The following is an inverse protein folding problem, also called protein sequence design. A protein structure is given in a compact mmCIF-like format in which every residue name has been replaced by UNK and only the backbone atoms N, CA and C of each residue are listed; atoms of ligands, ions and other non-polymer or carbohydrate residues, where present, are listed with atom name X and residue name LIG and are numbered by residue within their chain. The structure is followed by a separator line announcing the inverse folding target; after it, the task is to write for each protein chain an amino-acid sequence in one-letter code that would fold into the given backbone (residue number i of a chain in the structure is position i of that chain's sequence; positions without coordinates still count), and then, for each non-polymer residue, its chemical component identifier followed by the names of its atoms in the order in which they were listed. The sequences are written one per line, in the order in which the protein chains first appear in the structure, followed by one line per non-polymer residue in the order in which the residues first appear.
data_IF_661741429371
#
_entry.id   IF_661741429371
#
_cell.length_a   1.000
_cell.length_b   1.000
_cell.length_c   1.000
_cell.angle_alpha   90.00
_cell.angle_beta   90.00
_cell.angle_gamma   90.00
#
_symmetry.space_group_name_H-M   'P 1'
#
loop_
_entity.id
_entity.type
_entity.pdbx_description
1 polymer ?
#
# COMPACT_ATOMS: atom_id res chain seq x y z
N UNK A 1 0.82 21.16 22.44
CA UNK A 1 -0.36 21.74 21.56
C UNK A 1 -0.36 20.30 20.83
N UNK A 2 -1.23 19.19 20.82
CA UNK A 2 -1.05 18.01 19.70
C UNK A 2 -2.11 18.61 18.74
N UNK A 3 -1.07 18.51 17.28
CA UNK A 3 -1.94 18.73 16.58
C UNK A 3 -2.88 17.95 15.91
N UNK A 4 -3.86 18.24 15.62
CA UNK A 4 -5.03 17.05 15.61
C UNK A 4 -4.99 15.99 14.60
N UNK A 5 -5.20 14.81 14.81
CA UNK A 5 -5.77 13.84 13.96
C UNK A 5 -6.47 13.94 12.62
N UNK A 6 -6.06 14.30 11.73
CA UNK A 6 -6.96 14.46 10.33
C UNK A 6 -7.81 13.00 10.38
N UNK A 7 -8.76 13.29 9.96
CA UNK A 7 -9.47 12.07 9.03
C UNK A 7 -10.86 11.54 9.37
N UNK A 8 -12.02 11.67 9.89
CA UNK A 8 -13.20 11.89 9.40
C UNK A 8 -13.55 12.45 8.20
N UNK A 9 -12.78 11.69 6.94
CA UNK A 9 -13.20 12.55 5.48
C UNK A 9 -14.17 12.04 5.14
N UNK A 10 -15.11 12.62 4.39
CA UNK A 10 -16.14 12.06 4.09
C UNK A 10 -15.59 10.95 2.92
N UNK A 11 -16.62 9.67 2.94
CA UNK A 11 -15.97 8.66 1.81
C UNK A 11 -16.09 9.69 0.44
N UNK A 12 -15.10 9.27 -0.39
CA UNK A 12 -15.02 10.04 -1.64
C UNK A 12 -15.84 8.88 -2.81
N UNK A 13 -16.58 8.53 -2.85
CA UNK A 13 -17.25 7.40 -3.75
C UNK A 13 -16.98 8.09 -4.95
N UNK A 14 -16.38 9.05 -5.59
CA UNK A 14 -16.25 9.07 -6.92
C UNK A 14 -14.88 8.51 -7.26
N UNK A 15 -14.14 8.84 -6.40
CA UNK A 15 -12.49 7.91 -6.38
C UNK A 15 -12.63 6.62 -6.05
N UNK A 16 -13.05 5.62 -5.68
CA UNK A 16 -13.52 4.54 -5.01
C UNK A 16 -14.26 4.17 -6.25
N UNK A 17 -15.13 4.88 -7.19
CA UNK A 17 -15.69 4.26 -8.37
C UNK A 17 -14.72 4.11 -9.29
N UNK A 18 -13.74 5.32 -9.77
CA UNK A 18 -12.71 5.61 -10.72
C UNK A 18 -12.13 4.07 -10.53
N UNK A 19 -11.38 3.88 -9.38
CA UNK A 19 -10.31 3.08 -9.33
C UNK A 19 -11.22 1.37 -9.26
N UNK A 20 -12.13 1.26 -9.27
CA UNK A 20 -13.22 0.19 -8.90
C UNK A 20 -13.34 -0.40 -10.50
N UNK A 21 -13.71 0.63 -11.65
CA UNK A 21 -13.55 0.60 -13.08
C UNK A 21 -12.31 0.04 -13.46
N UNK A 22 -11.13 0.80 -12.96
CA UNK A 22 -9.77 0.82 -13.47
C UNK A 22 -8.93 -0.78 -12.82
N UNK A 23 -10.17 -1.09 -11.96
CA UNK A 23 -9.23 -2.79 -11.59
C UNK A 23 -10.40 -3.92 -12.16
N UNK A 24 -11.48 -3.36 -12.16
CA UNK A 24 -12.27 -4.35 -13.30
C UNK A 24 -11.79 -4.54 -14.67
N UNK A 25 -11.15 -3.09 -15.58
CA UNK A 25 -10.58 -3.39 -16.72
C UNK A 25 -9.13 -3.93 -16.73
N UNK A 26 -8.44 -4.15 -15.58
CA UNK A 26 -7.33 -4.28 -15.44
C UNK A 26 -7.41 -6.17 -15.51
N UNK A 27 -8.30 -6.86 -14.45
CA UNK A 27 -8.07 -7.74 -14.14
C UNK A 27 -9.13 -8.89 -14.38
N UNK A 28 -10.48 -8.13 -15.08
CA UNK A 28 -11.90 -8.63 -15.70
C UNK A 28 -12.43 -9.53 -14.66
N UNK A 29 -12.76 -10.70 -15.61
CA UNK A 29 -14.12 -11.38 -14.52
C UNK A 29 -12.85 -11.85 -13.48
N UNK A 30 -11.56 -12.07 -13.04
CA UNK A 30 -10.83 -12.50 -11.41
C UNK A 30 -11.23 -11.33 -10.48
N UNK A 31 -11.55 -10.28 -10.92
CA UNK A 31 -11.46 -9.15 -9.99
C UNK A 31 -13.37 -9.36 -9.39
N UNK A 32 -13.83 -8.95 -10.59
CA UNK A 32 -15.59 -9.42 -10.16
C UNK A 32 -16.23 -10.63 -9.45
N UNK A 33 -14.91 -11.79 -9.75
CA UNK A 33 -14.75 -13.43 -9.18
C UNK A 33 -14.57 -13.20 -7.92
N UNK A 34 -13.68 -11.90 -7.49
CA UNK A 34 -12.97 -12.21 -6.25
C UNK A 34 -13.39 -11.31 -5.24
N UNK A 35 -13.72 -9.92 -5.05
CA UNK A 35 -14.35 -8.80 -4.85
C UNK A 35 -16.12 -8.52 -5.17
N UNK A 36 -16.69 -8.83 -6.53
CA UNK A 36 -17.83 -8.84 -6.36
C UNK A 36 -18.06 -7.13 -7.33
N UNK A 37 -19.27 -6.79 -7.98
CA UNK A 37 -19.60 -5.61 -8.80
C UNK A 37 -19.23 -4.39 -8.54
N UNK A 38 -19.05 -4.23 -6.95
CA UNK A 38 -18.98 -3.18 -5.72
C UNK A 38 -17.77 -3.11 -5.05
N UNK A 39 -17.49 -2.24 -4.71
CA UNK A 39 -16.55 -2.44 -3.50
C UNK A 39 -16.84 -2.26 -2.31
N UNK A 40 -16.14 -3.95 -1.42
CA UNK A 40 -15.77 -4.05 -0.03
C UNK A 40 -15.61 -2.93 0.78
N UNK A 41 -16.08 -3.26 1.92
CA UNK A 41 -15.59 -2.12 3.34
C UNK A 41 -14.08 -1.98 3.22
N UNK A 42 -13.36 -3.68 3.32
CA UNK A 42 -12.17 -2.90 3.03
C UNK A 42 -11.12 -2.02 2.03
N UNK A 43 -11.60 -2.32 0.90
CA UNK A 43 -11.15 -1.22 -0.11
C UNK A 43 -11.64 -0.27 -0.26
N UNK A 44 -12.84 0.29 0.06
CA UNK A 44 -13.17 1.42 0.83
C UNK A 44 -12.47 2.18 1.00
N UNK A 45 -12.31 1.91 2.43
CA UNK A 45 -11.45 2.11 3.42
C UNK A 45 -9.52 2.51 3.18
N UNK A 46 -9.22 1.42 2.14
CA UNK A 46 -7.94 1.84 1.63
C UNK A 46 -7.54 2.91 0.94
N UNK A 47 -8.96 2.44 -0.20
CA UNK A 47 -8.48 4.08 -1.14
C UNK A 47 -9.16 5.22 -0.59
N UNK A 48 -9.80 5.24 0.65
CA UNK A 48 -10.39 6.49 1.38
C UNK A 48 -9.08 7.05 1.26
N UNK A 49 -7.83 6.60 2.31
CA UNK A 49 -6.85 7.39 2.95
C UNK A 49 -5.76 7.18 2.43
N UNK A 50 -5.63 7.05 1.06
CA UNK A 50 -4.62 7.38 -0.32
C UNK A 50 -5.18 8.09 -0.97
N UNK A 51 -4.20 9.06 -1.19
CA UNK A 51 -3.89 10.44 -1.98
C UNK A 51 -4.11 9.45 -3.57
N UNK A 52 -4.45 10.25 -4.78
CA UNK A 52 -4.78 10.25 -6.04
C UNK A 52 -3.29 9.72 -6.52
N UNK A 53 -2.30 10.14 -6.48
CA UNK A 53 -0.51 9.89 -6.75
C UNK A 53 -0.26 8.61 -6.27
N UNK A 54 -0.69 8.20 -4.99
CA UNK A 54 -0.42 6.99 -4.32
C UNK A 54 -1.00 5.91 -4.96
N UNK A 55 -2.15 6.46 -5.05
CA UNK A 55 -3.19 4.77 -5.86
C UNK A 55 -2.78 4.83 -7.11
N UNK A 56 -2.28 6.04 -7.89
CA UNK A 56 -1.71 5.51 -9.75
C UNK A 56 0.17 5.00 -9.49
N UNK A 57 0.57 5.20 -8.44
CA UNK A 57 1.78 4.33 -8.15
C UNK A 57 1.52 3.29 -7.96
N UNK A 58 0.32 3.07 -6.84
CA UNK A 58 0.47 1.34 -6.73
C UNK A 58 -0.54 0.42 -7.62
N UNK A 59 -0.82 1.09 -8.81
CA UNK A 59 -1.17 0.91 -9.83
C UNK A 59 -0.10 0.18 -10.92
N UNK A 60 0.64 1.86 -11.14
CA UNK A 60 1.99 1.22 -12.01
C UNK A 60 2.60 -0.03 -11.46
N UNK A 61 3.12 0.21 -10.17
CA UNK A 61 3.93 -0.86 -9.57
C UNK A 61 3.39 -2.55 -9.73
N UNK A 62 2.08 -2.34 -9.62
CA UNK A 62 1.04 -3.32 -9.79
C UNK A 62 1.31 -4.28 -10.93
N UNK A 63 1.62 -3.34 -12.05
CA UNK A 63 1.38 -3.38 -13.61
C UNK A 63 2.64 -4.59 -13.61
N UNK A 64 3.45 -3.44 -13.48
CA UNK A 64 5.32 -3.78 -13.49
C UNK A 64 5.83 -4.83 -12.49
N UNK A 65 5.07 -5.38 -11.14
CA UNK A 65 5.41 -6.05 -10.68
C UNK A 65 4.98 -8.23 -10.98
N UNK A 66 3.94 -7.64 -12.66
CA UNK A 66 3.62 -9.35 -13.04
C UNK A 66 3.31 -10.04 -11.76
N UNK A 67 2.25 -9.57 -11.69
CA UNK A 67 1.46 -10.41 -10.40
C UNK A 67 0.90 -10.86 -11.43
N UNK A 68 0.96 -12.13 -10.66
CA UNK A 68 0.41 -13.80 -11.41
C UNK A 68 -1.18 -13.75 -12.31
N UNK A 69 -1.20 -12.96 -12.89
CA UNK A 69 -2.79 -12.53 -13.19
C UNK A 69 -4.26 -12.46 -12.25
N UNK A 70 -3.29 -12.38 -11.15
CA UNK A 70 -4.11 -12.57 -10.13
C UNK A 70 -4.39 -10.90 -9.51
N UNK A 71 -6.17 -10.40 -9.19
CA UNK A 71 -5.65 -9.33 -8.33
C UNK A 71 -5.38 -9.16 -7.20
N UNK A 72 -4.70 -8.04 -6.46
CA UNK A 72 -4.29 -8.03 -4.95
C UNK A 72 -5.28 -8.39 -3.80
N UNK A 73 -4.73 -8.45 -2.90
CA UNK A 73 -5.51 -8.19 -1.22
C UNK A 73 -5.24 -7.01 -1.32
N UNK A 74 -6.23 -5.83 -0.54
CA UNK A 74 -6.07 -4.73 0.17
C UNK A 74 -4.89 -4.45 0.80
N UNK A 75 -4.33 -5.19 1.32
CA UNK A 75 -3.13 -5.05 2.02
C UNK A 75 -1.78 -5.05 1.15
N UNK A 76 -1.59 -6.14 0.27
CA UNK A 76 -0.62 -6.05 -1.17
C UNK A 76 -0.72 -4.93 -1.99
N UNK A 77 -2.14 -4.30 -2.43
CA UNK A 77 -2.19 -2.77 -2.95
C UNK A 77 -1.72 -1.68 -1.95
N UNK A 78 -2.04 -1.75 -1.28
CA UNK A 78 -1.48 -0.61 0.22
C UNK A 78 0.32 -0.73 0.04
N UNK A 79 0.78 -1.93 0.33
CA UNK A 79 2.13 -2.00 -0.15
C UNK A 79 2.76 -1.43 -1.30
N UNK A 80 2.09 -1.89 -2.23
CA UNK A 80 2.43 -1.50 -3.83
C UNK A 80 1.86 -0.18 -3.23
N UNK A 81 1.19 1.23 -3.12
CA UNK A 81 0.66 2.28 -3.02
C UNK A 81 2.03 2.89 -2.50
N UNK A 82 2.76 2.41 -1.25
CA UNK A 82 3.05 3.11 -0.17
C UNK A 82 4.61 3.04 -0.66
N UNK A 83 5.44 1.75 -1.57
CA UNK A 83 6.83 1.23 -1.73
C UNK A 83 6.89 2.61 -2.89
N UNK A 84 7.87 3.45 -2.31
CA UNK A 84 8.40 4.59 -2.97
C UNK A 84 9.61 4.00 -4.12
N UNK A 85 9.29 4.68 -5.27
CA UNK A 85 10.31 4.03 -6.18
C UNK A 85 11.81 4.24 -6.13
N UNK A 86 12.55 3.35 -5.41
CA UNK A 86 14.10 3.58 -5.01
C UNK A 86 14.90 4.66 -6.61
N UNK A 87 14.13 3.68 -7.83
CA UNK A 87 15.00 4.78 -8.64
C UNK A 87 14.75 6.12 -9.29
N UNK A 88 13.20 6.58 -8.54
CA UNK A 88 13.22 7.98 -8.63
C UNK A 88 13.15 8.69 -7.79
N UNK A 89 14.08 8.30 -6.63
CA UNK A 89 14.97 8.41 -5.84
C UNK A 89 16.45 8.78 -5.74
N UNK A 90 17.07 7.92 -6.58
CA UNK A 90 18.15 7.95 -6.88
C UNK A 90 18.98 7.05 -6.12
N UNK A 91 17.87 6.52 -5.59
CA UNK A 91 18.73 5.06 -4.53
C UNK A 91 18.73 3.77 -5.22
N UNK A 92 19.60 3.15 -5.26
CA UNK A 92 20.31 1.65 -5.73
C UNK A 92 18.63 0.85 -5.25
N UNK A 93 18.68 -0.01 -5.96
CA UNK A 93 18.06 -1.26 -6.40
C UNK A 93 18.26 -2.17 -4.68
N UNK A 94 17.21 -2.80 -4.35
CA UNK A 94 16.97 -3.46 -3.02
C UNK A 94 18.33 -4.55 -2.60
N UNK A 95 19.11 -5.50 -4.02
CA UNK A 95 20.07 -6.26 -3.53
C UNK A 95 20.94 -5.55 -3.93
N UNK A 96 21.15 -4.47 -5.06
CA UNK A 96 22.76 -3.78 -4.63
C UNK A 96 22.42 -3.12 -3.52
N UNK A 97 21.56 -2.55 -2.78
CA UNK A 97 21.70 -1.93 -1.30
C UNK A 97 22.32 -3.04 -0.35
N UNK A 98 21.21 -4.40 -0.48
CA UNK A 98 21.82 -5.19 0.69
C UNK A 98 23.32 -5.54 0.59
N UNK A 99 23.72 -5.98 -0.47
CA UNK A 99 24.96 -6.26 -0.80
C UNK A 99 26.43 -4.98 -0.44
N UNK A 100 25.78 -3.76 -0.98
CA UNK A 100 26.56 -2.53 0.03
C UNK A 100 26.43 -2.57 1.54
N UNK A 101 25.22 -3.60 1.92
CA UNK A 101 25.00 -3.30 3.46
C UNK A 101 26.20 -4.51 4.22
N UNK A 102 26.23 -5.24 3.30
CA UNK A 102 27.22 -6.68 3.71
C UNK A 102 28.94 -6.38 3.77
N UNK A 103 28.82 -5.30 2.24
CA UNK A 103 30.12 -5.09 2.35
C UNK A 103 31.03 -3.79 3.64
N UNK A 104 29.69 -3.62 4.14
CA UNK A 104 30.34 -2.52 4.82
C UNK A 104 29.85 -0.96 4.40
N UNK A 105 29.21 -1.02 3.21
CA UNK A 105 29.66 0.26 2.37
C UNK A 105 28.71 0.95 2.23
N UNK A 106 28.66 2.31 3.45
CA UNK A 106 27.20 3.13 3.71
C UNK A 106 27.28 4.24 3.11
N UNK A 107 28.01 4.50 1.87
CA UNK A 107 27.87 5.74 1.52
C UNK A 107 26.69 6.34 0.74
N UNK A 108 25.66 5.84 1.34
CA UNK A 108 24.21 6.51 1.18
C UNK A 108 23.82 6.09 2.25
N UNK A 109 22.63 7.94 3.05
CA UNK A 109 22.21 7.93 4.53
C UNK A 109 21.23 6.89 4.85
N UNK A 110 20.57 6.58 3.45
CA UNK A 110 19.50 5.79 3.43
C UNK A 110 19.74 4.36 3.72
N UNK A 111 20.92 3.63 3.16
CA UNK A 111 21.38 2.52 3.13
C UNK A 111 22.10 2.43 4.62
N UNK A 112 22.87 3.60 5.23
CA UNK A 112 23.53 3.57 6.49
C UNK A 112 22.46 3.36 7.83
N UNK A 113 20.86 3.63 7.62
CA UNK A 113 19.96 4.03 8.17
C UNK A 113 19.39 2.87 8.37
N UNK A 114 19.22 2.24 7.23
CA UNK A 114 18.66 0.76 7.33
C UNK A 114 19.76 -0.25 7.55
N UNK A 115 21.38 -0.26 7.19
CA UNK A 115 21.51 -1.14 8.27
C UNK A 115 21.95 -1.01 9.57
N UNK A 116 21.80 0.02 10.10
CA UNK A 116 21.89 0.33 12.13
C UNK A 116 20.38 -0.22 12.23
N UNK A 117 19.34 -0.24 11.72
CA UNK A 117 18.02 -0.68 11.94
C UNK A 117 17.45 -2.22 11.92
N UNK A 118 18.83 -2.73 10.98
CA UNK A 118 18.60 -4.31 10.61
C UNK A 118 19.91 -4.70 11.76
N UNK A 119 20.86 -4.26 12.00
CA UNK A 119 22.33 -5.00 12.73
C UNK A 119 22.97 -4.95 12.17
N UNK A 120 24.59 -3.86 12.00
CA UNK A 120 25.16 -4.25 11.56
C UNK A 120 26.20 -5.25 11.66
N UNK A 121 26.36 -5.99 12.57
CA UNK A 121 26.60 -7.18 13.20
C UNK A 121 26.22 -8.28 12.61
N UNK A 122 25.16 -8.41 12.61
CA UNK A 122 23.81 -9.39 11.66
C UNK A 122 24.67 -9.41 10.45
N UNK A 123 24.61 -7.95 9.95
CA UNK A 123 24.76 -7.64 8.44
C UNK A 123 26.66 -8.08 8.14
N UNK A 124 27.64 -7.77 8.80
CA UNK A 124 28.87 -8.14 8.94
C UNK A 124 28.87 -9.84 8.74
N UNK A 125 27.97 -10.32 9.50
CA UNK A 125 28.17 -11.75 9.95
C UNK A 125 27.31 -12.35 8.72
N UNK A 126 26.43 -11.93 7.76
CA UNK A 126 25.69 -12.38 7.62
C UNK A 126 26.42 -12.80 5.81
N UNK A 127 25.50 -13.43 5.21
CA UNK A 127 25.77 -13.91 3.58
C UNK A 127 24.57 -13.42 2.78
N UNK A 128 24.96 -13.16 1.27
CA UNK A 128 23.48 -13.37 0.41
C UNK A 128 22.65 -13.91 -0.11
N UNK A 129 22.91 -15.50 0.89
CA UNK A 129 22.19 -16.26 0.74
C UNK A 129 21.07 -16.30 1.76
N UNK A 130 21.34 -15.21 2.64
CA UNK A 130 20.62 -15.46 4.18
C UNK A 130 19.12 -14.69 3.89
N UNK A 131 18.29 -15.29 3.71
CA UNK A 131 16.65 -15.12 2.86
C UNK A 131 16.40 -14.22 4.60
N UNK A 132 16.41 -14.67 5.55
CA UNK A 132 15.66 -13.91 6.49
C UNK A 132 16.43 -12.58 7.03
N UNK A 133 17.33 -12.55 7.10
CA UNK A 133 18.58 -11.11 6.89
C UNK A 133 18.17 -9.87 5.74
N UNK A 134 17.73 -10.61 4.75
CA UNK A 134 17.49 -10.14 3.41
C UNK A 134 16.43 -9.60 3.73
N UNK A 135 15.31 -10.28 4.22
CA UNK A 135 13.97 -9.64 4.08
C UNK A 135 13.85 -8.54 5.04
N UNK A 136 14.63 -8.96 6.39
CA UNK A 136 14.58 -8.07 7.56
C UNK A 136 15.24 -6.28 6.58
N UNK A 137 16.53 -6.44 6.22
CA UNK A 137 17.37 -5.29 5.65
C UNK A 137 16.13 -4.58 4.50
N UNK A 138 15.93 -5.45 3.75
CA UNK A 138 14.76 -4.95 2.71
C UNK A 138 13.23 -3.91 3.11
N UNK A 139 13.10 -4.64 4.42
CA UNK A 139 11.64 -3.80 4.80
C UNK A 139 12.65 -2.56 5.34
N UNK A 140 13.73 -2.90 6.08
CA UNK A 140 14.29 -1.28 7.05
C UNK A 140 14.42 -0.24 6.18
N UNK A 141 15.15 -1.20 5.01
CA UNK A 141 15.49 -0.25 3.56
C UNK A 141 14.30 0.70 2.99
N UNK A 142 13.48 -0.10 2.80
CA UNK A 142 12.02 0.89 2.03
C UNK A 142 11.41 1.65 3.24
N UNK A 143 11.35 1.33 4.03
CA UNK A 143 10.77 2.02 5.44
C UNK A 143 12.28 3.41 5.29
N UNK A 144 13.17 3.33 5.61
CA UNK A 144 14.27 4.49 5.39
C UNK A 144 14.14 5.45 4.41
N UNK A 145 13.60 4.71 2.69
CA UNK A 145 13.93 5.10 1.80
C UNK A 145 12.20 6.24 1.77
N UNK A 146 11.11 5.54 2.31
CA UNK A 146 9.83 6.24 2.43
C UNK A 146 10.02 7.52 3.43
N UNK A 147 10.61 7.40 4.55
CA UNK A 147 11.37 8.60 5.32
C UNK A 147 12.27 10.00 4.41
N UNK A 148 12.85 9.21 3.52
CA UNK A 148 13.82 10.12 3.23
C UNK A 148 13.11 10.65 1.77
N UNK A 149 11.84 10.22 1.59
CA UNK A 149 11.02 10.60 0.19
C UNK A 149 10.64 12.20 0.72
N UNK A 150 9.76 11.89 2.05
CA UNK A 150 9.28 12.75 2.91
C UNK A 150 9.75 13.71 3.53
N UNK A 151 11.20 13.85 3.35
CA UNK A 151 11.92 14.78 4.54
C UNK A 151 12.09 13.89 5.89
N UNK A 152 11.64 13.30 6.03
CA UNK A 152 11.21 12.55 7.48
C UNK A 152 12.90 12.39 8.41
N UNK A 153 13.43 12.54 9.16
CA UNK A 153 14.36 12.50 9.85
C UNK A 153 14.61 10.87 9.82
N UNK A 154 15.84 10.13 9.36
CA UNK A 154 16.73 9.16 9.34
C UNK A 154 16.60 8.35 10.45
N UNK A 155 17.20 9.02 11.88
CA UNK A 155 17.49 8.89 13.69
C UNK A 155 16.64 8.13 13.75
N UNK A 156 15.02 9.00 13.70
CA UNK A 156 14.13 7.90 14.38
C UNK A 156 14.25 6.49 14.32
N UNK A 157 13.83 5.38 15.60
CA UNK A 157 13.96 4.14 15.42
C UNK A 157 12.79 3.34 14.30
N UNK A 158 13.03 2.61 13.22
CA UNK A 158 11.95 1.92 13.02
C UNK A 158 11.33 1.15 13.86
N UNK A 159 10.18 1.14 13.93
CA UNK A 159 9.04 0.77 14.98
C UNK A 159 9.24 -0.47 14.86
N UNK A 160 9.59 -1.52 15.54
CA UNK A 160 9.90 -2.88 15.18
C UNK A 160 8.35 -3.43 16.22
N UNK A 161 7.45 -3.90 15.62
CA UNK A 161 6.62 -3.98 16.54
C UNK A 161 6.22 -4.95 17.32
N UNK A 162 6.28 -5.06 18.15
CA UNK A 162 6.18 -6.15 19.09
C UNK A 162 5.09 -6.97 18.56
N UNK A 163 4.81 -7.75 18.07
CA UNK A 163 4.22 -9.10 18.19
C UNK A 163 3.49 -9.12 19.76
N UNK A 164 2.46 -8.44 19.54
CA UNK A 164 1.18 -8.61 20.48
C UNK A 164 0.10 -7.85 20.59
N UNK A 165 -0.82 -9.11 20.25
CA UNK A 165 -2.66 -8.77 20.61
C UNK A 165 -3.04 -7.72 19.97
N UNK A 166 -4.35 -8.51 19.32
CA UNK A 166 -5.34 -7.56 18.95
C UNK A 166 -5.98 -6.47 19.32
N UNK A 167 -5.45 -5.68 18.73
CA UNK A 167 -6.23 -3.96 18.86
C UNK A 167 -7.63 -3.93 17.85
N UNK A 168 -8.79 -4.86 18.80
CA UNK A 168 -9.73 -4.55 18.16
C UNK A 168 -10.37 -3.10 19.08
N UNK A 169 -10.18 -2.26 19.04
CA UNK A 169 -11.24 -0.99 19.84
C UNK A 169 -11.27 0.31 18.44
N UNK A 170 -11.16 0.28 17.59
CA UNK A 170 -11.93 1.62 16.89
C UNK A 170 -12.90 1.81 15.88
N UNK A 171 -14.07 0.40 15.07
CA UNK A 171 -14.11 -0.02 14.38
C UNK A 171 -16.05 0.48 14.50
N UNK A 172 -16.41 0.76 15.82
CA UNK A 172 -17.66 1.11 16.17
C UNK A 172 -18.39 1.88 15.76
N UNK A 173 -17.87 2.49 14.92
CA UNK A 173 -18.52 4.27 14.46
C UNK A 173 -18.77 4.17 13.11
N UNK A 174 -18.12 3.52 12.27
CA UNK A 174 -18.50 3.23 10.54
C UNK A 174 -19.17 2.81 10.26
N UNK A 175 -19.12 1.14 11.42
CA UNK A 175 -20.09 0.45 11.01
C UNK A 175 -21.64 0.22 10.25
N UNK A 176 -22.21 1.20 11.09
CA UNK A 176 -23.35 1.53 11.41
C UNK A 176 -24.07 2.29 9.71
N UNK A 177 -22.81 3.46 9.46
CA UNK A 177 -23.30 4.39 8.39
C UNK A 177 -23.41 3.16 7.15
N UNK A 178 -22.33 2.50 6.92
CA UNK A 178 -21.63 1.88 5.58
C UNK A 178 -23.55 0.38 5.84
N UNK A 179 -23.74 -0.33 6.86
CA UNK A 179 -24.50 -1.18 6.82
C UNK A 179 -25.96 -0.66 6.67
N UNK A 180 -26.56 0.29 6.82
CA UNK A 180 -27.61 1.42 6.22
C UNK A 180 -27.70 1.67 4.99
N UNK A 181 -26.74 1.87 3.97
CA UNK A 181 -26.43 2.23 2.96
C UNK A 181 -26.46 0.67 1.89
N UNK A 182 -25.32 0.01 2.40
CA UNK A 182 -25.53 -1.50 1.65
C UNK A 182 -26.98 -1.94 1.87
N UNK A 183 -28.17 -1.93 2.83
CA UNK A 183 -29.48 -2.38 2.74
C UNK A 183 -30.35 -1.39 1.90
N UNK A 184 -30.33 -0.28 2.18
CA UNK A 184 -31.04 -0.12 0.94
C UNK A 184 -30.45 -0.23 -0.54
N UNK A 185 -29.49 -0.20 -1.30
CA UNK A 185 -29.14 -0.92 -2.55
C UNK A 185 -29.77 -2.07 -2.68
N UNK A 186 -29.49 -3.45 -1.95
CA UNK A 186 -29.82 -4.40 -2.30
C UNK A 186 -31.73 -4.49 -2.16
N UNK A 187 -32.28 -3.53 -1.59
CA UNK A 187 -33.93 -3.28 -1.40
C UNK A 187 -34.26 -2.29 -2.47
N UNK A 188 -33.12 -1.58 -3.45
CA UNK A 188 -33.82 -1.00 -4.57
C UNK A 188 -33.67 -1.91 -5.97
N UNK A 189 -33.29 -2.84 -6.10
CA UNK A 189 -33.77 -4.23 -7.46
C UNK A 189 -32.99 -3.41 -8.76
N UNK A 190 -32.02 -2.17 -8.93
CA UNK A 190 -31.75 -1.70 -10.16
C UNK A 190 -30.31 -2.33 -10.14
N UNK A 191 -30.94 -2.99 -11.25
CA UNK A 191 -29.69 -3.50 -12.40
C UNK A 191 -28.49 -2.04 -12.97
N UNK A 192 -27.96 -1.71 -11.83
CA UNK A 192 -27.09 -0.87 -12.72
C UNK A 192 -26.00 -1.24 -13.58
N UNK A 193 -26.74 -1.56 -15.28
CA UNK A 193 -26.30 -1.89 -16.43
C UNK A 193 -26.68 -1.12 -17.76
N UNK A 194 -27.00 -0.03 -17.57
CA UNK A 194 -28.27 0.73 -18.49
C UNK A 194 -27.48 2.16 -18.48
N UNK A 195 -26.86 2.86 -17.81
CA UNK A 195 -26.68 4.55 -17.28
C UNK A 195 -25.15 4.83 -18.25
N UNK A 196 -24.31 4.14 -19.09
CA UNK A 196 -23.24 4.59 -19.76
C UNK A 196 -23.38 4.45 -20.91
N UNK A 197 -24.28 4.21 -21.50
CA UNK A 197 -24.16 4.04 -23.29
C UNK A 197 -24.87 5.45 -23.62
N UNK A 198 -24.84 6.17 -23.38
CA UNK A 198 -25.57 7.67 -23.55
C UNK A 198 -25.34 8.50 -23.96
N UNK A 199 -23.60 9.18 -23.55
CA UNK A 199 -22.94 9.93 -23.81
C UNK A 199 -21.52 9.75 -25.03
N UNK A 200 -22.02 9.26 -25.99
CA UNK A 200 -21.02 9.46 -27.43
C UNK A 200 -22.34 8.78 -28.09
N UNK A 201 -23.03 9.75 -29.08
CA UNK A 201 -23.63 9.98 -30.17
C UNK A 201 -24.34 11.09 -30.23
N UNK A 202 -23.31 12.05 -30.33
CA UNK A 202 -24.01 13.70 -31.76
C UNK A 202 -22.83 14.01 -31.73
#
# INVERSE_FOLDING_TARGET
MIAGLPNNQPIDKAKIADFWERMTGLFGYRWASQYGKLPTKEWAMLINHLSMDAIETGVKNMVASNTTGWPPTPIEFNALCTNVSLQALGLPDLNTAFNRALSGMYRNAVIEAAAKETGVFDLQRGTTTDLNLKKRFEYNYLEMARRWAKGESLKRPVTKAIESTKQSASFGVCDDLIDQEIQRQQASGKSGYGAFKALKGK
#
